data_IF_118677176557
#
_entry.id   IF_118677176557
#
_cell.length_a   1.000
_cell.length_b   1.000
_cell.length_c   1.000
_cell.angle_alpha   90.00
_cell.angle_beta   90.00
_cell.angle_gamma   90.00
#
_symmetry.space_group_name_H-M   'P 1'
#
loop_
_entity.id
_entity.type
_entity.pdbx_description
1 polymer ?
#
# COMPACT_ATOMS: atom_id res chain seq x y z
N UNK A 1 -9.29 -15.50 26.57
CA UNK A 1 -9.46 -14.22 26.32
C UNK A 1 -7.74 -13.05 25.59
N UNK A 2 -8.26 -12.60 24.30
CA UNK A 2 -7.39 -13.00 23.50
C UNK A 2 -7.09 -10.84 23.37
N UNK A 3 -6.23 -10.75 23.15
CA UNK A 3 -5.66 -8.67 22.91
C UNK A 3 -6.60 -8.32 21.48
N UNK A 4 -6.49 -9.90 20.84
CA UNK A 4 -7.33 -9.20 19.41
C UNK A 4 -9.04 -9.47 19.67
N UNK A 5 -9.50 -10.05 20.21
CA UNK A 5 -10.96 -9.79 20.58
C UNK A 5 -11.38 -8.91 21.25
N UNK A 6 -10.67 -8.36 22.01
CA UNK A 6 -10.76 -6.77 22.76
C UNK A 6 -11.10 -6.05 21.53
N UNK A 7 -9.98 -5.82 20.89
CA UNK A 7 -9.63 -4.86 19.80
C UNK A 7 -10.32 -4.63 18.86
N UNK A 8 -11.12 -6.00 18.46
CA UNK A 8 -12.27 -5.88 17.47
C UNK A 8 -13.61 -5.81 18.45
N UNK A 9 -13.62 -6.23 19.23
CA UNK A 9 -15.26 -5.92 19.62
C UNK A 9 -14.99 -4.33 20.39
N UNK A 10 -14.42 -3.70 20.50
CA UNK A 10 -14.32 -2.09 20.81
C UNK A 10 -13.68 -1.56 19.40
N UNK A 11 -13.91 -1.69 18.16
CA UNK A 11 -13.42 -1.75 16.80
C UNK A 11 -12.09 -0.63 17.30
N UNK A 12 -11.24 -1.25 17.88
CA UNK A 12 -9.92 -0.15 17.95
C UNK A 12 -8.81 -1.04 17.20
N UNK A 13 -7.90 -0.06 15.73
CA UNK A 13 -7.38 -0.29 15.49
C UNK A 13 -6.04 -0.94 16.10
N UNK A 14 -4.89 -1.53 15.93
CA UNK A 14 -3.61 -1.42 16.13
C UNK A 14 -3.18 0.14 16.91
N UNK A 15 -3.08 0.76 15.63
CA UNK A 15 -2.90 2.11 16.22
C UNK A 15 -3.33 3.10 17.23
N UNK A 16 -4.73 2.92 17.86
CA UNK A 16 -5.16 3.58 18.59
C UNK A 16 -5.18 3.23 19.73
N UNK A 17 -4.79 1.23 19.94
CA UNK A 17 -4.81 0.96 21.24
C UNK A 17 -3.39 0.99 21.43
N UNK A 18 -2.42 1.23 20.62
CA UNK A 18 -0.81 1.46 20.89
C UNK A 18 -0.59 2.87 21.20
N UNK A 19 -1.93 3.90 21.04
CA UNK A 19 -1.77 5.22 22.35
C UNK A 19 -2.54 5.04 23.45
N UNK A 20 -3.28 4.35 23.49
CA UNK A 20 -3.94 4.04 24.62
C UNK A 20 -3.14 3.27 26.06
N UNK A 21 -2.73 2.14 25.69
CA UNK A 21 -1.18 1.34 26.03
C UNK A 21 0.18 2.58 26.08
N UNK A 22 0.32 3.88 25.60
CA UNK A 22 1.67 4.16 25.43
C UNK A 22 2.84 3.21 24.63
N UNK A 23 2.54 2.76 24.05
CA UNK A 23 3.53 1.61 23.07
C UNK A 23 3.32 1.96 21.30
N UNK A 24 4.10 1.73 20.72
CA UNK A 24 4.49 1.34 19.13
C UNK A 24 3.08 0.89 18.84
N UNK A 25 2.83 1.16 17.70
CA UNK A 25 1.51 0.20 16.76
C UNK A 25 2.62 -1.50 16.02
N UNK A 26 3.91 -1.11 16.30
CA UNK A 26 4.22 -2.43 15.76
C UNK A 26 4.28 -3.28 17.24
N UNK A 27 4.81 -3.02 18.42
CA UNK A 27 4.79 -3.61 19.58
C UNK A 27 3.25 -4.27 19.48
N UNK A 28 2.43 -3.82 19.30
CA UNK A 28 0.92 -4.29 19.55
C UNK A 28 0.36 -5.24 18.41
N UNK A 29 0.73 -4.80 17.17
CA UNK A 29 1.09 -5.82 16.11
C UNK A 29 1.63 -7.08 16.51
N UNK A 30 2.78 -7.32 16.97
CA UNK A 30 3.49 -8.19 17.46
C UNK A 30 3.00 -8.96 18.79
N UNK A 31 2.34 -8.09 19.54
CA UNK A 31 1.65 -9.21 20.64
C UNK A 31 0.16 -9.80 19.91
N UNK A 32 -0.35 -9.23 18.78
CA UNK A 32 -1.70 -9.72 18.40
C UNK A 32 -1.23 -10.69 17.87
N UNK A 33 0.02 -10.55 17.32
CA UNK A 33 0.16 -11.70 15.99
C UNK A 33 1.22 -13.04 16.54
N UNK A 34 1.40 -12.82 18.18
CA UNK A 34 2.37 -13.84 18.97
C UNK A 34 3.85 -13.72 19.12
N UNK A 35 4.39 -12.69 17.70
CA UNK A 35 5.54 -12.41 17.48
C UNK A 35 6.85 -12.05 18.17
N UNK A 36 5.82 -10.93 19.76
CA UNK A 36 6.73 -10.51 20.27
C UNK A 36 7.20 -11.31 21.41
N UNK A 37 8.50 -11.13 21.88
CA UNK A 37 9.15 -11.85 23.28
C UNK A 37 8.22 -11.58 24.30
N UNK A 38 8.34 -13.00 24.74
CA UNK A 38 7.16 -13.20 25.74
C UNK A 38 5.96 -12.81 25.91
N UNK A 39 5.10 -13.12 24.94
CA UNK A 39 3.78 -12.00 24.06
C UNK A 39 3.30 -12.31 25.01
N UNK A 40 2.89 -13.42 25.52
CA UNK A 40 1.70 -14.13 26.77
C UNK A 40 1.57 -13.01 27.96
N UNK A 41 2.84 -12.69 28.40
CA UNK A 41 2.85 -11.70 29.69
C UNK A 41 2.64 -10.51 29.08
N UNK A 42 2.70 -10.16 27.87
CA UNK A 42 2.63 -8.62 27.37
C UNK A 42 1.27 -8.54 26.99
N UNK A 43 0.48 -9.69 26.52
CA UNK A 43 -1.05 -9.47 26.33
C UNK A 43 -1.82 -9.63 27.73
N UNK A 44 -1.29 -10.05 28.29
CA UNK A 44 -2.10 -9.79 29.72
C UNK A 44 -2.17 -8.35 30.02
N UNK A 45 -0.57 -8.11 30.92
CA UNK A 45 -0.77 -6.38 30.92
C UNK A 45 -1.29 -5.32 29.95
N UNK A 46 -1.63 -5.98 28.82
CA UNK A 46 -2.40 -5.12 27.63
C UNK A 46 -4.03 -5.25 28.30
N UNK A 47 -4.36 -6.60 28.31
CA UNK A 47 -6.00 -6.95 28.21
C UNK A 47 -6.24 -5.97 29.97
N UNK A 48 -5.12 -6.09 30.96
CA UNK A 48 -5.54 -5.12 32.00
C UNK A 48 -5.63 -3.66 31.99
N UNK A 49 -4.72 -3.34 31.48
CA UNK A 49 -4.63 -1.66 30.80
C UNK A 49 -6.13 -1.20 30.52
N UNK A 50 -6.51 -2.19 28.72
CA UNK A 50 -7.29 -2.20 28.35
C UNK A 50 -8.58 -1.93 29.11
N UNK A 51 -8.69 -3.16 29.71
CA UNK A 51 -9.92 -3.15 30.62
C UNK A 51 -10.46 -2.42 31.63
N UNK A 52 -9.35 -1.42 32.45
CA UNK A 52 -8.83 -0.83 33.41
C UNK A 52 -9.25 0.75 32.54
N UNK A 53 -9.63 0.35 31.35
CA UNK A 53 -10.27 1.58 30.50
C UNK A 53 -11.59 1.67 29.96
N UNK A 54 -12.36 0.62 30.70
CA UNK A 54 -13.04 0.25 29.87
C UNK A 54 -13.57 -0.77 28.44
N UNK A 55 -12.66 -1.04 28.18
CA UNK A 55 -12.85 -2.11 26.96
C UNK A 55 -12.69 -3.53 27.49
N UNK A 56 -13.70 -3.88 27.72
CA UNK A 56 -14.09 -5.31 28.02
C UNK A 56 -15.23 -5.83 27.70
N UNK A 57 -15.40 -5.22 26.36
CA UNK A 57 -16.07 -6.25 25.46
C UNK A 57 -15.37 -7.09 24.40
N UNK A 58 -15.85 -8.43 24.30
CA UNK A 58 -14.82 -9.29 23.53
C UNK A 58 -16.00 -9.79 22.30
N UNK A 59 -15.20 -10.67 21.47
CA UNK A 59 -15.90 -11.14 20.44
C UNK A 59 -15.49 -13.00 20.18
N UNK A 60 -15.73 -14.21 20.32
CA UNK A 60 -14.82 -14.99 19.83
C UNK A 60 -13.75 -15.00 18.84
N UNK A 61 -12.70 -15.44 19.34
CA UNK A 61 -11.66 -15.26 18.39
C UNK A 61 -11.28 -15.50 17.13
N UNK A 62 -12.51 -17.13 17.01
CA UNK A 62 -12.85 -17.53 15.24
C UNK A 62 -13.18 -15.81 14.05
N UNK A 63 -13.73 -15.12 14.94
CA UNK A 63 -14.53 -13.99 14.11
C UNK A 63 -13.78 -12.72 14.52
N UNK A 64 -12.72 -12.60 15.31
CA UNK A 64 -11.56 -11.97 15.09
C UNK A 64 -11.00 -11.97 13.41
N UNK A 65 -10.69 -11.29 12.87
CA UNK A 65 -10.15 -10.78 11.23
C UNK A 65 -8.89 -9.68 11.64
N UNK A 66 -7.43 -10.04 11.54
CA UNK A 66 -6.84 -9.31 11.92
C UNK A 66 -6.55 -8.64 10.38
N UNK A 67 -6.86 -7.19 10.58
CA UNK A 67 -6.84 -6.57 9.55
C UNK A 67 -5.59 -5.42 9.09
N UNK A 68 -4.40 -6.10 9.95
CA UNK A 68 -3.59 -5.49 9.54
C UNK A 68 -2.30 -6.86 9.00
N UNK A 69 -2.94 -8.00 8.96
CA UNK A 69 -2.63 -9.08 8.05
C UNK A 69 -2.59 -9.03 6.29
N UNK A 70 -1.85 -8.54 5.79
CA UNK A 70 -2.10 -9.03 4.29
C UNK A 70 -2.33 -10.83 4.00
N UNK A 71 -3.48 -11.11 3.87
CA UNK A 71 -3.96 -12.28 3.25
C UNK A 71 -3.22 -12.82 1.72
N UNK A 72 -2.57 -13.91 1.44
CA UNK A 72 -2.04 -14.41 0.29
C UNK A 72 -3.14 -14.44 -0.64
N UNK A 73 -3.94 -13.75 -1.55
CA UNK A 73 -4.84 -14.03 -2.20
C UNK A 73 -4.29 -13.99 -3.34
N UNK A 74 -4.57 -14.47 -4.45
CA UNK A 74 -3.70 -14.47 -6.23
C UNK A 74 -3.68 -13.10 -6.52
N UNK A 75 -4.84 -11.79 -6.09
CA UNK A 75 -4.75 -10.80 -6.81
C UNK A 75 -3.69 -10.03 -6.04
N UNK A 76 -3.32 -10.54 -4.21
CA UNK A 76 -2.43 -9.68 -4.30
C UNK A 76 -1.30 -10.18 -4.06
N UNK A 77 -1.23 -11.84 -4.47
CA UNK A 77 0.76 -12.17 -4.72
C UNK A 77 0.99 -11.80 -6.28
N UNK A 78 -0.35 -11.58 -6.74
CA UNK A 78 0.15 -10.76 -8.46
C UNK A 78 0.38 -9.49 -8.46
N UNK A 79 0.10 -8.68 -7.48
CA UNK A 79 0.10 -7.02 -7.06
C UNK A 79 2.03 -7.35 -6.85
N UNK A 80 2.28 -8.32 -5.83
CA UNK A 80 3.28 -8.31 -5.16
C UNK A 80 4.60 -8.85 -5.90
N UNK A 81 4.57 -9.47 -7.01
CA UNK A 81 5.25 -10.18 -8.00
C UNK A 81 5.41 -9.16 -9.23
N UNK A 82 4.30 -8.07 -9.89
CA UNK A 82 4.45 -7.50 -10.39
C UNK A 82 5.75 -5.92 -10.04
N UNK A 83 5.01 -5.69 -8.84
CA UNK A 83 5.80 -4.60 -7.67
C UNK A 83 7.43 -5.13 -7.72
N UNK A 84 7.65 -6.09 -7.11
CA UNK A 84 8.69 -6.91 -7.50
C UNK A 84 9.73 -7.05 -8.63
N UNK A 85 8.89 -7.32 -9.98
CA UNK A 85 9.66 -7.40 -11.27
C UNK A 85 9.51 -6.12 -11.35
N UNK A 86 8.50 -5.07 -11.30
CA UNK A 86 8.95 -3.29 -11.56
C UNK A 86 10.37 -2.98 -10.77
N UNK A 87 10.62 -3.55 -9.26
CA UNK A 87 11.73 -3.07 -8.75
C UNK A 87 12.98 -3.92 -9.18
N UNK A 88 12.99 -4.55 -9.78
CA UNK A 88 14.18 -5.40 -10.48
C UNK A 88 14.95 -4.70 -11.33
N UNK A 89 16.48 -4.20 -10.54
CA UNK A 89 17.23 -3.34 -11.60
C UNK A 89 17.22 -3.75 -13.25
N UNK A 90 17.76 -5.16 -13.14
CA UNK A 90 18.20 -6.30 -13.99
C UNK A 90 16.94 -6.17 -15.39
N UNK A 91 15.57 -6.67 -14.63
CA UNK A 91 14.40 -6.90 -15.34
C UNK A 91 14.03 -5.46 -16.17
N UNK A 92 14.38 -4.08 -15.84
CA UNK A 92 14.08 -3.20 -15.75
C UNK A 92 14.76 -2.18 -17.02
N UNK A 93 15.23 -2.77 -17.64
CA UNK A 93 15.87 -2.26 -18.88
C UNK A 93 15.46 -1.04 -19.63
N UNK A 94 14.17 -1.51 -19.48
CA UNK A 94 13.42 -0.16 -20.03
C UNK A 94 11.94 0.54 -19.13
N UNK A 95 12.10 1.86 -19.08
CA UNK A 95 10.92 2.16 -17.95
C UNK A 95 10.21 1.73 -18.19
N UNK A 96 9.04 1.34 -17.74
CA UNK A 96 7.78 0.46 -17.99
C UNK A 96 7.05 1.21 -16.35
N UNK A 97 5.71 0.86 -16.80
CA UNK A 97 4.53 1.43 -16.01
C UNK A 97 3.66 0.04 -15.50
N UNK A 98 3.56 -0.38 -14.22
CA UNK A 98 2.84 -1.39 -13.77
C UNK A 98 1.41 -1.06 -13.64
N UNK A 99 0.58 -1.60 -13.83
CA UNK A 99 -1.01 -1.14 -13.78
C UNK A 99 -1.93 -2.61 -12.88
N UNK A 100 -2.02 -2.08 -11.84
CA UNK A 100 -3.20 -3.25 -10.76
C UNK A 100 -4.86 -2.01 -11.30
N UNK A 101 -5.69 -3.18 -11.49
CA UNK A 101 -7.18 -2.45 -11.47
C UNK A 101 -7.94 -3.18 -10.84
N UNK A 102 -9.11 -3.15 -10.29
CA UNK A 102 -10.17 -3.58 -9.88
C UNK A 102 -11.19 -3.15 -9.40
N UNK A 103 -12.55 -3.63 -8.86
CA UNK A 103 -13.65 -2.64 -8.48
C UNK A 103 -12.77 -2.22 -6.94
N UNK A 104 -13.69 -1.40 -6.36
CA UNK A 104 -13.12 -0.47 -4.79
C UNK A 104 -13.78 -1.76 -4.11
N UNK A 105 -12.95 -1.78 -2.97
CA UNK A 105 -13.15 -2.50 -1.80
C UNK A 105 -12.43 -3.65 -1.97
N UNK A 106 -11.59 -4.35 -3.17
CA UNK A 106 -11.02 -5.18 -3.79
C UNK A 106 -9.42 -4.97 -2.49
N UNK A 107 -8.91 -4.65 -2.18
CA UNK A 107 -7.71 -4.56 -1.01
C UNK A 107 -6.45 -3.99 -1.86
N UNK A 108 -6.99 -3.50 -2.88
CA UNK A 108 -5.87 -2.95 -3.61
C UNK A 108 -5.18 -1.53 -2.76
N UNK A 109 -5.76 -1.07 -2.24
CA UNK A 109 -4.82 0.07 -1.58
C UNK A 109 -4.62 -0.21 -0.08
N UNK A 110 -5.11 -1.95 0.23
CA UNK A 110 -4.56 -2.15 1.56
C UNK A 110 -3.29 -3.09 1.20
N UNK A 111 -3.26 -3.59 0.04
CA UNK A 111 -1.67 -4.36 -0.55
C UNK A 111 -1.00 -3.02 -0.96
N UNK A 112 -1.12 -2.19 -1.34
CA UNK A 112 -0.35 -0.78 -1.89
C UNK A 112 0.54 -0.70 -0.44
N UNK A 113 -0.09 -0.12 0.58
CA UNK A 113 0.40 0.15 2.29
C UNK A 113 1.39 -0.78 2.21
N UNK A 114 0.94 -1.94 2.66
CA UNK A 114 1.72 -3.36 3.33
C UNK A 114 2.46 -3.35 2.37
N UNK A 115 2.77 -3.47 1.03
CA UNK A 115 3.90 -2.73 0.00
C UNK A 115 4.86 -1.97 0.39
N UNK A 116 4.44 -1.01 0.87
CA UNK A 116 5.55 0.16 0.99
C UNK A 116 5.87 0.10 2.62
N UNK A 117 5.15 -0.64 3.09
CA UNK A 117 5.81 -0.69 4.78
C UNK A 117 6.71 -1.82 4.75
N UNK A 118 6.52 -2.96 4.13
CA UNK A 118 7.62 -3.81 4.11
C UNK A 118 8.79 -3.56 3.63
N UNK A 119 8.33 -2.61 2.34
CA UNK A 119 9.87 -2.89 1.36
C UNK A 119 10.31 -1.24 1.09
N UNK A 120 11.39 -0.97 1.58
CA UNK A 120 12.01 0.30 1.75
C UNK A 120 12.49 0.93 0.93
N UNK A 121 12.15 0.51 -0.90
CA UNK A 121 12.47 1.12 -1.78
C UNK A 121 11.60 1.27 -2.70
N UNK A 122 9.74 0.83 -1.90
CA UNK A 122 8.95 1.61 -2.75
C UNK A 122 8.07 2.51 -1.56
N UNK A 123 7.41 3.54 -2.33
CA UNK A 123 6.86 4.81 -1.44
C UNK A 123 4.77 4.64 -2.37
N UNK A 124 4.20 5.07 -1.52
CA UNK A 124 2.64 5.02 -2.07
C UNK A 124 2.08 6.95 -1.78
N UNK A 125 1.56 6.97 -2.91
CA UNK A 125 1.30 7.94 -3.18
C UNK A 125 -0.55 8.11 -3.68
N UNK A 126 -1.11 8.65 -2.55
CA UNK A 126 -2.66 8.58 -3.22
C UNK A 126 -2.66 9.70 -3.46
N UNK A 127 -3.69 9.94 -5.02
CA UNK A 127 -3.83 11.02 -5.86
C UNK A 127 -5.38 11.43 -5.17
N UNK A 128 -5.36 12.64 -5.62
CA UNK A 128 -6.50 13.62 -4.81
C UNK A 128 -7.08 14.36 -6.30
N UNK A 129 -8.04 14.13 -6.50
CA UNK A 129 -8.63 15.30 -7.94
C UNK A 129 -8.57 16.16 -7.67
N UNK A 130 -8.36 17.04 -6.75
CA UNK A 130 -8.23 18.62 -6.79
C UNK A 130 -6.70 18.91 -6.74
N UNK A 131 -5.88 17.89 -6.93
CA UNK A 131 -4.63 18.57 -6.62
C UNK A 131 -4.00 18.58 -7.46
N UNK A 132 -3.11 19.87 -7.67
CA UNK A 132 -2.26 20.73 -8.73
C UNK A 132 -1.18 19.67 -9.26
N UNK A 133 -1.04 20.13 -10.23
CA UNK A 133 0.32 18.98 -10.77
C UNK A 133 1.67 18.93 -9.87
N UNK A 134 2.01 20.47 -9.52
CA UNK A 134 2.70 20.84 -8.73
C UNK A 134 2.55 20.22 -7.85
N UNK A 135 1.46 20.22 -6.81
CA UNK A 135 1.07 19.30 -5.51
C UNK A 135 1.15 18.25 -5.73
N UNK A 136 0.84 17.47 -6.68
CA UNK A 136 0.79 16.37 -6.85
C UNK A 136 2.80 15.57 -6.95
N UNK A 137 3.44 16.60 -7.72
CA UNK A 137 5.21 16.34 -7.93
C UNK A 137 5.24 16.52 -6.24
N UNK A 138 4.90 17.45 -5.53
CA UNK A 138 5.44 17.32 -3.88
C UNK A 138 5.37 15.87 -3.01
N UNK A 139 3.90 15.75 -3.82
CA UNK A 139 3.37 14.66 -3.03
C UNK A 139 4.41 13.25 -2.90
N UNK A 140 4.52 13.01 -4.32
CA UNK A 140 5.56 12.23 -4.52
C UNK A 140 7.44 12.35 -4.44
N UNK A 141 7.65 13.82 -4.60
CA UNK A 141 8.50 14.24 -3.16
C UNK A 141 8.72 13.93 -1.89
N UNK A 142 7.90 14.13 -1.31
CA UNK A 142 7.49 13.96 0.55
C UNK A 142 7.44 12.49 0.25
N UNK A 143 6.89 11.54 -0.41
CA UNK A 143 6.77 9.75 -0.36
C UNK A 143 8.25 9.68 -0.26
N UNK A 144 8.91 10.16 -1.33
CA UNK A 144 10.40 9.49 -1.50
C UNK A 144 11.22 9.93 -0.47
N UNK A 145 11.26 11.32 -0.03
CA UNK A 145 12.82 12.23 0.73
C UNK A 145 12.26 12.85 2.10
N UNK A 146 10.83 12.78 2.26
CA UNK A 146 10.12 13.75 3.36
C UNK A 146 10.85 15.07 2.74
N UNK A 147 10.54 15.79 1.51
CA UNK A 147 11.15 17.45 1.45
C UNK A 147 10.18 17.72 -0.18
N UNK A 148 9.53 18.90 0.56
CA UNK A 148 8.48 19.42 -1.03
C UNK A 148 9.18 20.48 -1.17
N UNK A 149 9.65 20.53 -2.43
CA UNK A 149 10.51 21.72 -3.40
C UNK A 149 8.96 22.92 -3.48
N UNK A 150 9.51 23.69 -3.60
CA UNK A 150 8.95 24.52 -3.73
C UNK A 150 8.03 24.91 -5.78
N UNK A 151 8.89 24.33 -6.13
CA UNK A 151 8.64 24.45 -7.82
C UNK A 151 8.73 23.19 -9.06
N UNK A 152 8.12 23.29 -9.95
CA UNK A 152 8.31 22.18 -10.74
C UNK A 152 9.20 21.39 -11.04
N UNK A 153 10.80 22.40 -11.22
CA UNK A 153 12.00 22.16 -11.31
C UNK A 153 12.25 21.59 -10.59
N UNK A 154 11.88 22.00 -9.37
CA UNK A 154 12.75 21.71 -8.29
C UNK A 154 12.15 20.58 -7.84
N UNK A 155 10.99 19.81 -7.86
CA UNK A 155 10.60 18.78 -7.96
C UNK A 155 10.70 17.43 -9.10
N UNK A 156 11.10 17.60 -9.81
CA UNK A 156 11.39 16.68 -10.92
C UNK A 156 13.52 16.58 -10.88
N UNK A 157 13.98 17.63 -10.01
CA UNK A 157 15.69 17.66 -10.19
C UNK A 157 15.55 16.31 -8.96
N UNK A 158 14.69 16.62 -7.75
CA UNK A 158 14.59 15.82 -6.34
C UNK A 158 14.20 14.52 -6.40
N UNK A 159 13.23 13.98 -7.48
CA UNK A 159 12.54 12.91 -7.69
C UNK A 159 13.94 11.93 -8.80
N UNK A 160 14.47 12.61 -9.59
CA UNK A 160 15.93 12.12 -10.48
C UNK A 160 16.76 11.94 -9.40
N UNK A 161 16.91 12.86 -8.55
CA UNK A 161 18.33 12.66 -7.63
C UNK A 161 17.83 11.87 -6.77
N UNK A 162 17.05 11.21 -6.25
CA UNK A 162 16.48 10.46 -5.12
C UNK A 162 16.12 8.89 -5.87
N UNK A 163 16.14 9.21 -6.95
CA UNK A 163 15.81 7.46 -7.69
C UNK A 163 17.00 7.18 -8.24
N UNK A 164 18.07 7.91 -8.67
CA UNK A 164 19.53 7.81 -8.96
C UNK A 164 20.21 7.37 -8.06
N UNK A 165 20.35 7.50 -7.11
CA UNK A 165 21.13 7.11 -5.71
C UNK A 165 20.57 5.53 -5.33
N UNK A 166 18.84 5.16 -5.57
CA UNK A 166 18.63 4.05 -5.12
C UNK A 166 17.02 3.67 -5.73
N UNK A 167 17.18 2.61 -6.65
CA UNK A 167 16.06 2.81 -7.62
C UNK A 167 14.85 2.36 -6.64
N UNK A 168 13.82 2.91 -6.86
CA UNK A 168 12.51 3.37 -6.07
C UNK A 168 11.44 3.14 -6.96
N UNK A 169 10.66 2.05 -6.33
CA UNK A 169 9.13 2.05 -6.92
C UNK A 169 8.47 2.84 -6.71
N UNK A 170 7.96 3.91 -7.19
CA UNK A 170 6.34 4.96 -6.66
C UNK A 170 5.03 3.91 -7.10
N UNK A 171 4.28 3.67 -6.38
CA UNK A 171 2.95 3.30 -5.95
C UNK A 171 1.81 4.44 -5.90
N UNK A 172 1.21 4.79 -7.03
CA UNK A 172 -0.18 5.70 -7.02
C UNK A 172 -0.76 4.97 -6.90
N UNK A 173 -1.56 5.21 -5.68
CA UNK A 173 -3.36 4.66 -6.36
C UNK A 173 -4.65 5.68 -6.39
N UNK A 174 -5.56 5.64 -6.40
CA UNK A 174 -6.80 6.08 -7.15
C UNK A 174 -6.64 6.42 -8.37
N UNK A 175 -5.59 6.08 -9.56
CA UNK A 175 -4.94 6.48 -10.60
C UNK A 175 -5.56 6.20 -11.95
N UNK A 176 -6.88 6.13 -11.22
CA UNK A 176 -8.31 5.95 -12.44
C UNK A 176 -8.56 7.21 -12.20
N UNK A 177 -8.65 8.23 -11.29
CA UNK A 177 -9.45 9.45 -11.35
C UNK A 177 -8.12 10.57 -11.97
N UNK A 178 -6.76 10.26 -12.39
CA UNK A 178 -5.70 11.03 -13.03
C UNK A 178 -6.16 11.49 -14.06
N UNK A 179 -6.50 12.90 -14.73
CA UNK A 179 -6.36 13.23 -15.77
C UNK A 179 -5.15 12.80 -16.70
N UNK A 180 -5.64 12.57 -18.01
CA UNK A 180 -4.26 12.27 -19.24
C UNK A 180 -3.06 13.09 -19.05
N UNK A 181 -3.02 14.50 -18.68
CA UNK A 181 -2.58 14.89 -18.51
C UNK A 181 -0.73 14.94 -17.37
N UNK A 182 -2.12 14.09 -16.17
CA UNK A 182 -0.82 13.98 -14.85
C UNK A 182 -0.08 12.12 -15.63
N UNK A 183 -1.41 11.52 -16.11
CA UNK A 183 -0.63 10.16 -16.73
C UNK A 183 0.40 10.39 -17.51
N UNK A 184 0.81 11.27 -18.49
CA UNK A 184 1.72 12.22 -19.37
C UNK A 184 2.57 12.35 -18.29
N UNK A 185 2.14 13.20 -17.40
CA UNK A 185 3.52 13.45 -16.65
C UNK A 185 4.24 11.95 -16.14
N UNK A 186 3.34 11.39 -15.33
CA UNK A 186 3.78 10.37 -14.68
C UNK A 186 5.09 9.13 -15.58
N UNK A 187 4.53 9.00 -16.80
CA UNK A 187 4.94 8.48 -18.26
C UNK A 187 6.23 9.49 -18.74
N UNK A 188 6.81 10.42 -18.44
CA UNK A 188 7.73 11.64 -18.41
C UNK A 188 8.40 10.87 -17.41
N UNK A 189 8.22 11.25 -15.90
CA UNK A 189 8.78 10.99 -14.97
C UNK A 189 9.59 9.72 -15.34
N UNK A 190 8.84 8.79 -15.50
CA UNK A 190 9.63 7.32 -15.71
C UNK A 190 10.70 7.33 -16.49
N UNK A 191 10.39 8.07 -17.42
CA UNK A 191 11.18 8.09 -18.83
C UNK A 191 12.41 8.70 -18.68
N UNK A 192 12.31 10.18 -17.77
CA UNK A 192 13.40 10.85 -17.72
C UNK A 192 14.42 10.16 -16.37
N UNK A 193 13.65 10.02 -15.47
CA UNK A 193 14.34 9.53 -14.03
C UNK A 193 14.54 8.10 -13.57
N UNK A 194 14.17 7.15 -15.13
CA UNK A 194 14.11 5.80 -14.96
C UNK A 194 13.60 5.57 -13.44
N UNK A 195 12.23 5.79 -13.32
CA UNK A 195 11.87 5.32 -11.64
C UNK A 195 10.77 4.91 -12.37
N UNK A 196 10.56 3.49 -12.21
CA UNK A 196 9.25 2.48 -11.83
C UNK A 196 8.38 3.08 -10.95
N UNK A 197 7.04 2.93 -11.91
CA UNK A 197 5.61 3.67 -11.33
C UNK A 197 4.52 2.36 -11.42
N UNK A 198 3.85 1.82 -10.24
CA UNK A 198 2.60 1.35 -10.40
C UNK A 198 1.32 2.00 -10.02
N UNK A 199 0.51 1.68 -11.05
CA UNK A 199 -0.69 2.70 -10.88
C UNK A 199 -1.82 1.68 -10.62
N UNK A 200 -2.55 2.47 -9.36
CA UNK A 200 -3.33 0.72 -8.87
C UNK A 200 -4.61 2.25 -8.68
N UNK A 201 -5.90 1.99 -9.62
CA UNK A 201 -7.18 2.42 -9.32
C UNK A 201 -7.91 1.32 -9.80
N UNK A 202 -9.26 1.94 -10.46
CA UNK A 202 -10.19 0.96 -11.35
C UNK A 202 -10.37 1.03 -12.70
N UNK A 203 -11.38 0.13 -12.90
CA UNK A 203 -11.30 -0.27 -14.75
C UNK A 203 -11.02 1.34 -15.38
N UNK A 204 -11.76 2.36 -15.08
CA UNK A 204 -11.85 3.44 -15.58
C UNK A 204 -10.33 3.73 -16.11
N UNK A 205 -9.32 3.33 -15.58
CA UNK A 205 -7.62 3.60 -15.71
C UNK A 205 -7.39 2.90 -16.96
N UNK A 206 -7.46 1.28 -16.75
CA UNK A 206 -7.40 0.92 -18.26
C UNK A 206 -7.67 1.05 -19.66
N UNK A 207 -9.15 1.75 -19.35
CA UNK A 207 -9.46 2.80 -20.44
C UNK A 207 -9.06 4.03 -20.93
N UNK A 208 -8.68 4.60 -20.08
CA UNK A 208 -8.20 6.05 -20.51
C UNK A 208 -6.47 5.61 -20.91
N UNK A 209 -5.50 4.54 -20.63
CA UNK A 209 -4.91 4.29 -20.96
C UNK A 209 -4.35 3.55 -22.16
N UNK A 210 -5.55 2.96 -22.39
CA UNK A 210 -5.94 1.59 -23.88
C UNK A 210 -6.09 3.21 -24.63
N UNK A 211 -6.68 4.34 -24.75
CA UNK A 211 -7.19 5.59 -25.53
C UNK A 211 -5.94 6.47 -25.59
N UNK A 212 -4.73 6.06 -25.20
CA UNK A 212 -3.38 6.98 -25.34
C UNK A 212 -2.47 5.51 -25.31
N UNK A 213 -1.89 5.68 -27.25
CA UNK A 213 -1.42 4.80 -27.64
C UNK A 213 0.30 4.81 -27.14
N UNK A 214 0.68 5.73 -26.67
CA UNK A 214 2.18 6.07 -25.58
C UNK A 214 2.16 5.61 -24.28
N UNK A 215 1.25 5.71 -24.06
CA UNK A 215 0.71 5.20 -22.51
C UNK A 215 0.65 3.84 -22.38
N UNK A 216 -0.12 3.07 -23.28
CA UNK A 216 -0.80 1.64 -23.32
C UNK A 216 0.79 1.16 -24.19
N UNK A 217 1.35 1.78 -24.65
CA UNK A 217 2.80 0.67 -25.21
C UNK A 217 4.02 0.91 -23.95
N UNK A 218 3.93 1.07 -23.15
CA UNK A 218 4.69 1.82 -21.48
C UNK A 218 4.50 1.06 -20.27
N UNK A 219 3.09 0.21 -20.60
CA UNK A 219 2.26 -0.33 -19.58
C UNK A 219 3.03 -2.35 -19.84
N UNK A 220 3.35 -2.45 -18.84
CA UNK A 220 4.18 -4.19 -18.46
C UNK A 220 2.97 -4.67 -18.34
N UNK A 221 3.30 -6.00 -18.74
CA UNK A 221 2.08 -6.94 -18.74
C UNK A 221 2.94 -8.00 -18.19
N UNK A 222 2.39 -9.18 -17.44
CA UNK A 222 0.43 -8.52 -17.19
C UNK A 222 -0.05 -7.68 -16.69
N UNK A 223 -1.33 -6.89 -17.03
CA UNK A 223 -1.89 -6.37 -16.18
C UNK A 223 -2.31 -6.84 -15.10
N UNK A 224 -2.17 -6.74 -13.87
CA UNK A 224 -3.20 -7.44 -12.66
C UNK A 224 -4.41 -7.27 -12.58
N UNK A 225 -5.27 -8.25 -12.50
CA UNK A 225 -6.66 -8.11 -12.09
C UNK A 225 -7.22 -8.34 -10.66
N UNK A 226 -7.73 -7.08 -9.33
CA UNK A 226 -8.37 -7.74 -8.75
C UNK A 226 -9.99 -7.96 -8.53
N UNK A 227 -9.57 -9.17 -9.10
CA UNK A 227 -11.16 -10.23 -8.97
C UNK A 227 -12.11 -10.23 -7.82
N UNK A 228 -13.05 -10.88 -7.81
CA UNK A 228 -13.83 -11.29 -6.77
C UNK A 228 -13.75 -12.54 -6.21
N UNK A 229 -13.29 -12.40 -4.82
CA UNK A 229 -12.51 -13.61 -4.26
C UNK A 229 -13.31 -14.90 -4.31
N UNK A 230 -12.71 -15.67 -4.96
CA UNK A 230 -13.00 -17.57 -4.81
C UNK A 230 -12.98 -18.54 -4.17
N UNK A 231 -13.42 -19.84 -3.93
CA UNK A 231 -13.39 -20.60 -3.36
C UNK A 231 -11.90 -20.46 -2.73
N UNK A 232 -10.85 -20.81 -3.26
CA UNK A 232 -9.87 -20.76 -3.07
C UNK A 232 -9.21 -19.37 -1.96
N UNK A 233 -9.50 -18.61 -2.48
CA UNK A 233 -8.98 -17.13 -1.58
C UNK A 233 -9.74 -16.96 -0.32
N UNK A 234 -11.28 -17.44 -0.32
CA UNK A 234 -11.41 -17.54 0.62
C UNK A 234 -11.23 -18.71 1.83
N UNK A 235 -10.78 -19.92 1.49
CA UNK A 235 -10.04 -20.70 1.78
C UNK A 235 -8.51 -20.18 2.82
N UNK A 236 -8.06 -19.50 2.28
CA UNK A 236 -6.69 -18.74 2.65
C UNK A 236 -7.27 -17.86 3.86
N UNK A 237 -8.42 -17.02 3.87
CA UNK A 237 -8.88 -16.44 4.84
C UNK A 237 -9.30 -16.83 5.78
N UNK A 238 -9.49 -18.47 5.82
CA UNK A 238 -10.47 -18.98 7.36
C UNK A 238 -8.86 -19.91 7.61
N UNK A 239 -7.97 -20.07 6.96
CA UNK A 239 -6.51 -20.86 7.05
C UNK A 239 -5.84 -19.97 7.69
N UNK A 240 -5.74 -18.39 7.72
CA UNK A 240 -5.12 -17.59 8.29
C UNK A 240 -5.38 -16.65 9.31
N UNK A 241 -6.83 -17.08 9.95
CA UNK A 241 -7.82 -16.59 10.71
C UNK A 241 -7.81 -17.44 11.85
#
# INVERSE_FOLDING_TARGET
MSLRSILAANRLSNGAAAKILGVDKSTVSKVCSQSYPNWEQKEDEFIQVLGGKGYTKTVPDQFVVDTDVLVATRSVDAFINLADDLSDPEGSRCSSLGMVIGTAERGKTHTARWYTETHQDACYVLYIETTTRVQFLRDICDALSSVRPKTFGGCLSLIHEACSQRQRLIIIDEADKLPIPFLELIRGINERCNVPVLLAGEEGLKTKIDGVPRLRSRIRKPVVLYETLNAVDVGVFYSSA
#
